data_IF_425420110377
#
_entry.id   IF_425420110377
#
_cell.length_a   1.000
_cell.length_b   1.000
_cell.length_c   1.000
_cell.angle_alpha   90.00
_cell.angle_beta   90.00
_cell.angle_gamma   90.00
#
_symmetry.space_group_name_H-M   'P 1'
#
loop_
_entity.id
_entity.type
_entity.pdbx_description
1 polymer ?
#
# COMPACT_ATOMS: atom_id res chain seq x y z
N UNK A 1 55.80 7.80 -3.46
CA UNK A 1 55.13 7.01 -2.65
C UNK A 1 53.91 6.35 -3.34
N UNK A 2 54.31 4.87 -3.50
CA UNK A 2 53.02 4.16 -4.68
C UNK A 2 52.27 3.67 -3.63
N UNK A 3 51.14 4.12 -3.62
CA UNK A 3 49.81 3.32 -2.71
C UNK A 3 49.76 2.06 -3.39
N UNK A 4 50.25 0.50 -3.07
CA UNK A 4 49.66 -0.68 -3.59
C UNK A 4 48.23 -0.16 -3.53
N UNK A 5 47.34 -0.55 -4.11
CA UNK A 5 45.90 -1.08 -3.39
C UNK A 5 46.23 -2.69 -3.97
N UNK A 6 45.79 -3.39 -2.55
CA UNK A 6 45.95 -4.89 -2.17
C UNK A 6 44.74 -5.15 -3.07
N UNK A 7 45.06 -5.61 -4.03
CA UNK A 7 43.42 -6.52 -4.59
C UNK A 7 43.18 -7.82 -4.53
N UNK A 8 43.95 -8.43 -3.03
CA UNK A 8 43.98 -9.86 -2.85
C UNK A 8 42.96 -10.03 -1.60
N UNK A 9 42.78 -8.88 -0.56
CA UNK A 9 41.90 -8.95 0.13
C UNK A 9 40.23 -10.03 0.27
N UNK A 10 39.76 -9.52 -1.04
CA UNK A 10 38.40 -9.97 -1.62
C UNK A 10 38.76 -11.10 -2.28
N UNK A 11 39.75 -12.18 -2.50
CA UNK A 11 39.69 -13.38 -3.48
C UNK A 11 39.58 -14.25 -2.25
N UNK A 12 38.93 -15.50 -2.32
CA UNK A 12 38.28 -16.88 -2.19
C UNK A 12 39.81 -17.31 -2.05
N UNK A 13 40.34 -17.53 -1.18
CA UNK A 13 42.04 -18.34 -0.91
C UNK A 13 41.82 -20.03 -0.73
N UNK A 14 40.52 -20.27 -0.14
CA UNK A 14 40.43 -21.83 0.48
C UNK A 14 39.03 -21.89 -0.16
N UNK A 15 38.69 -23.17 -0.85
CA UNK A 15 37.29 -23.84 -0.84
C UNK A 15 37.84 -25.15 -0.06
N UNK A 16 36.62 -25.44 1.16
CA UNK A 16 36.67 -27.15 1.62
C UNK A 16 35.16 -27.56 1.72
N UNK A 17 34.98 -28.42 1.61
CA UNK A 17 33.98 -29.59 1.54
C UNK A 17 33.39 -29.45 2.83
N UNK A 18 32.42 -29.06 3.37
CA UNK A 18 31.49 -29.24 4.74
C UNK A 18 30.17 -30.53 4.31
N UNK A 19 30.40 -30.94 5.97
CA UNK A 19 29.27 -31.90 5.98
C UNK A 19 27.79 -31.01 6.49
N UNK A 20 28.09 -29.67 6.43
CA UNK A 20 27.05 -28.92 7.51
C UNK A 20 26.17 -28.77 6.38
N UNK A 21 24.87 -28.41 7.32
CA UNK A 21 23.52 -28.00 6.46
C UNK A 21 23.82 -26.67 6.39
N UNK A 22 23.62 -25.93 4.53
CA UNK A 22 24.16 -24.90 4.04
C UNK A 22 22.79 -24.37 3.93
N UNK A 23 22.54 -23.28 4.41
CA UNK A 23 21.28 -22.14 3.33
C UNK A 23 21.47 -21.37 3.55
N UNK A 24 21.13 -20.40 1.92
CA UNK A 24 21.01 -19.20 1.15
C UNK A 24 19.90 -18.32 1.99
N UNK A 25 18.93 -19.08 3.27
CA UNK A 25 18.09 -18.00 3.74
C UNK A 25 18.51 -17.74 4.93
N UNK A 26 19.56 -17.67 5.26
CA UNK A 26 20.03 -16.78 6.69
C UNK A 26 19.09 -15.86 7.19
N UNK A 27 19.09 -14.39 6.12
CA UNK A 27 18.06 -13.79 6.50
C UNK A 27 16.29 -14.02 7.46
N UNK A 28 15.70 -15.04 6.97
CA UNK A 28 14.78 -15.54 6.90
C UNK A 28 15.06 -15.49 8.53
N UNK A 29 15.66 -16.11 9.63
CA UNK A 29 16.15 -16.20 10.62
C UNK A 29 15.89 -15.08 11.91
N UNK A 30 16.41 -14.11 11.53
CA UNK A 30 16.42 -12.78 11.77
C UNK A 30 15.00 -11.97 11.82
N UNK A 31 14.54 -12.15 10.69
CA UNK A 31 12.58 -12.06 10.54
C UNK A 31 12.05 -12.52 11.16
N UNK A 32 12.30 -14.11 11.45
CA UNK A 32 11.30 -14.74 11.87
C UNK A 32 11.52 -14.55 13.81
N UNK A 33 12.41 -14.21 14.34
CA UNK A 33 12.80 -14.19 15.54
C UNK A 33 12.30 -12.70 15.92
N UNK A 34 12.50 -11.74 15.01
CA UNK A 34 11.81 -10.63 15.14
C UNK A 34 9.95 -10.74 15.42
N UNK A 35 9.40 -11.46 13.95
CA UNK A 35 8.08 -11.62 14.14
C UNK A 35 7.58 -12.35 15.97
N UNK A 36 8.43 -13.57 16.39
CA UNK A 36 8.40 -13.91 17.14
C UNK A 36 8.30 -13.16 18.24
N UNK A 37 9.58 -12.01 18.62
CA UNK A 37 9.29 -10.78 19.19
C UNK A 37 8.15 -10.19 19.36
N UNK A 38 7.49 -9.47 18.83
CA UNK A 38 6.18 -8.71 18.52
C UNK A 38 5.35 -9.72 18.86
N UNK A 39 5.34 -11.25 18.57
CA UNK A 39 4.05 -12.19 19.23
C UNK A 39 3.23 -11.93 18.75
N UNK A 40 3.74 -11.86 17.14
CA UNK A 40 2.42 -12.19 15.59
C UNK A 40 1.77 -13.14 15.82
N UNK A 41 2.68 -14.28 16.10
CA UNK A 41 1.92 -15.77 15.74
C UNK A 41 1.34 -16.21 17.00
N UNK A 42 1.45 -15.62 18.12
CA UNK A 42 1.27 -16.36 19.46
C UNK A 42 -0.63 -15.19 19.31
N UNK A 43 -0.43 -13.97 18.61
CA UNK A 43 -1.71 -13.19 18.57
C UNK A 43 -2.85 -14.29 17.25
N UNK A 44 -2.22 -14.63 16.23
CA UNK A 44 -2.53 -15.23 15.35
C UNK A 44 -3.72 -16.46 16.26
N UNK A 45 -2.81 -17.54 16.88
CA UNK A 45 -3.29 -18.39 17.44
C UNK A 45 -4.32 -18.03 18.37
N UNK A 46 -4.45 -17.47 19.29
CA UNK A 46 -5.53 -16.67 20.49
C UNK A 46 -6.43 -16.44 19.90
N UNK A 47 -6.71 -15.62 18.27
CA UNK A 47 -7.50 -14.57 17.63
C UNK A 47 -8.41 -16.52 16.86
N UNK A 48 -7.32 -17.01 16.38
CA UNK A 48 -7.50 -18.42 15.09
C UNK A 48 -7.45 -19.75 15.83
N UNK A 49 -6.98 -20.26 17.04
CA UNK A 49 -6.94 -21.18 17.56
C UNK A 49 -7.62 -22.16 17.56
N UNK A 50 -9.04 -21.55 18.07
CA UNK A 50 -10.40 -22.56 17.87
C UNK A 50 -11.24 -22.76 16.53
N UNK A 51 -10.17 -22.39 15.56
CA UNK A 51 -10.84 -23.45 14.66
C UNK A 51 -10.28 -24.49 14.30
N UNK A 52 -9.35 -24.72 15.40
CA UNK A 52 -8.59 -26.11 15.13
C UNK A 52 -9.71 -26.99 15.64
N UNK A 53 -9.78 -28.34 14.67
CA UNK A 53 -10.70 -29.27 15.60
C UNK A 53 -10.33 -30.05 16.04
N UNK A 54 -8.51 -30.62 15.58
CA UNK A 54 -7.96 -31.81 15.84
C UNK A 54 -6.60 -31.24 16.27
N UNK A 55 -5.98 -31.69 17.57
CA UNK A 55 -4.72 -31.81 18.34
C UNK A 55 -3.72 -32.14 17.30
N UNK A 56 -3.96 -33.12 16.18
CA UNK A 56 -2.85 -33.94 15.23
C UNK A 56 -2.54 -32.45 14.93
N UNK A 57 -0.86 -32.65 14.13
CA UNK A 57 -0.40 -31.43 13.39
C UNK A 57 -0.25 -30.09 13.85
N UNK A 58 0.28 -29.23 13.25
CA UNK A 58 0.54 -27.93 13.27
C UNK A 58 -0.47 -27.59 13.71
N UNK A 59 -0.33 -26.04 15.05
CA UNK A 59 -1.05 -25.00 15.33
C UNK A 59 -1.31 -24.23 14.03
N UNK A 60 -2.67 -23.46 14.64
CA UNK A 60 -3.09 -22.35 13.25
C UNK A 60 -1.97 -20.78 13.24
N UNK A 61 -1.20 -20.52 14.34
CA UNK A 61 0.16 -19.54 14.43
C UNK A 61 0.97 -20.42 13.96
N UNK A 62 1.38 -21.57 13.93
CA UNK A 62 2.58 -22.28 13.23
C UNK A 62 2.10 -22.46 11.96
N UNK A 63 1.23 -22.78 11.70
CA UNK A 63 0.81 -22.78 10.23
C UNK A 63 1.00 -21.60 9.08
N UNK A 64 0.48 -20.22 10.29
CA UNK A 64 0.86 -18.85 9.50
C UNK A 64 2.00 -18.55 10.02
N UNK A 65 3.17 -19.52 10.24
CA UNK A 65 4.49 -19.03 10.57
C UNK A 65 4.88 -19.39 8.85
N UNK A 66 4.86 -20.90 8.68
CA UNK A 66 5.52 -21.57 7.95
C UNK A 66 4.93 -20.66 6.32
N UNK A 67 3.21 -20.10 6.57
CA UNK A 67 2.92 -19.54 5.43
C UNK A 67 3.42 -18.24 4.98
N UNK A 68 4.09 -17.82 5.90
CA UNK A 68 4.52 -16.61 5.95
C UNK A 68 6.18 -16.51 5.36
N UNK A 69 6.50 -17.41 5.96
CA UNK A 69 8.19 -18.01 5.42
C UNK A 69 8.19 -17.95 4.08
N UNK A 70 7.03 -19.20 3.58
CA UNK A 70 7.42 -19.67 2.03
C UNK A 70 6.73 -18.12 1.48
N UNK A 71 5.92 -16.77 1.54
CA UNK A 71 5.74 -15.58 1.35
C UNK A 71 6.92 -14.64 1.34
N UNK A 72 7.95 -15.22 1.88
CA UNK A 72 8.81 -14.03 2.31
C UNK A 72 10.29 -14.83 1.71
N UNK A 73 10.46 -16.10 1.43
CA UNK A 73 11.20 -17.05 0.59
C UNK A 73 11.71 -16.37 -0.54
N UNK A 74 10.35 -16.18 -1.52
CA UNK A 74 10.72 -15.34 -2.81
C UNK A 74 10.56 -16.01 -4.07
N UNK A 75 11.03 -17.36 -4.12
CA UNK A 75 11.19 -18.26 -5.03
C UNK A 75 9.94 -18.42 -5.61
N UNK A 76 8.56 -18.73 -5.03
CA UNK A 76 7.75 -19.14 -5.82
C UNK A 76 6.56 -18.98 -4.50
N UNK A 77 5.33 -18.38 -4.84
CA UNK A 77 4.20 -18.11 -4.01
C UNK A 77 3.12 -19.33 -4.26
N UNK A 78 3.94 -20.30 -4.91
CA UNK A 78 2.98 -20.94 -4.88
C UNK A 78 2.75 -22.06 -3.48
N UNK A 79 1.35 -22.56 -3.14
CA UNK A 79 1.13 -23.42 -2.58
C UNK A 79 2.17 -25.13 -2.39
N UNK A 80 2.15 -25.60 -3.36
CA UNK A 80 2.72 -26.89 -4.36
C UNK A 80 3.88 -26.53 -3.34
N UNK A 81 4.97 -25.87 -3.15
CA UNK A 81 5.86 -25.25 -3.14
C UNK A 81 6.52 -25.88 -1.36
N UNK A 82 5.08 -26.11 -0.60
CA UNK A 82 5.47 -26.86 0.63
C UNK A 82 6.14 -28.12 0.76
N UNK A 83 5.59 -28.95 -0.32
CA UNK A 83 6.25 -30.30 -0.41
C UNK A 83 7.79 -30.47 -1.07
N UNK A 84 8.54 -29.14 -1.65
CA UNK A 84 9.64 -29.35 -1.67
C UNK A 84 10.34 -28.78 -0.58
N UNK A 85 10.06 -27.65 -0.23
CA UNK A 85 10.53 -26.91 1.23
C UNK A 85 10.51 -28.03 2.34
N UNK A 86 9.57 -28.66 2.55
CA UNK A 86 9.16 -30.00 3.65
C UNK A 86 10.74 -30.73 3.57
N UNK A 87 11.26 -31.09 2.51
CA UNK A 87 12.43 -31.99 2.32
C UNK A 87 13.74 -30.63 2.27
N UNK A 88 13.68 -29.94 2.93
CA UNK A 88 14.89 -28.84 2.76
C UNK A 88 15.57 -28.98 4.77
N UNK A 89 16.55 -29.36 4.55
CA UNK A 89 16.47 -29.47 6.44
C UNK A 89 17.27 -27.86 6.46
N UNK A 90 17.90 -27.50 5.13
CA UNK A 90 18.53 -26.16 5.51
C UNK A 90 17.69 -25.12 6.11
N UNK A 91 16.29 -24.99 4.86
CA UNK A 91 14.80 -24.34 5.21
C UNK A 91 14.49 -24.57 6.91
N UNK A 92 14.27 -25.88 6.99
CA UNK A 92 13.49 -26.37 8.24
C UNK A 92 14.33 -25.50 9.73
N UNK A 93 15.74 -25.37 9.49
CA UNK A 93 16.62 -25.33 10.36
C UNK A 93 16.71 -23.48 10.22
N UNK A 94 16.39 -23.04 9.56
CA UNK A 94 16.33 -21.48 9.19
C UNK A 94 14.62 -21.06 10.23
N UNK A 95 13.67 -22.21 10.49
CA UNK A 95 12.33 -21.75 11.20
C UNK A 95 12.31 -22.54 12.48
N UNK A 96 13.84 -22.66 12.37
CA UNK A 96 14.17 -23.56 14.27
C UNK A 96 13.19 -24.46 14.19
N UNK A 97 12.87 -25.03 13.15
CA UNK A 97 12.29 -26.90 13.23
C UNK A 97 13.19 -28.01 12.57
N UNK A 98 12.27 -29.01 12.52
CA UNK A 98 13.04 -30.20 11.80
C UNK A 98 11.54 -30.25 10.57
N UNK A 99 12.13 -30.91 9.65
CA UNK A 99 11.46 -31.20 8.53
C UNK A 99 10.01 -32.10 8.47
N UNK A 100 10.17 -32.75 9.70
CA UNK A 100 8.51 -33.69 10.47
C UNK A 100 7.69 -32.96 10.26
N UNK A 101 7.94 -31.68 11.24
CA UNK A 101 7.35 -30.91 11.65
C UNK A 101 6.82 -29.39 10.84
N UNK A 102 7.81 -29.34 9.52
CA UNK A 102 7.28 -29.06 8.05
C UNK A 102 5.71 -29.37 7.66
N UNK A 103 4.77 -27.81 7.46
CA UNK A 103 3.32 -28.56 6.71
C UNK A 103 3.62 -29.00 5.40
N UNK A 104 2.91 -29.90 4.91
CA UNK A 104 2.66 -29.93 3.11
C UNK A 104 2.15 -29.25 2.67
N UNK A 105 1.74 -29.26 1.31
CA UNK A 105 0.82 -28.68 0.47
C UNK A 105 -0.98 -28.91 1.40
N UNK A 106 -1.12 -30.33 1.20
CA UNK A 106 -2.15 -30.71 1.44
C UNK A 106 -2.60 -30.22 3.12
N UNK A 107 -1.56 -29.83 4.32
CA UNK A 107 -1.77 -29.64 5.39
C UNK A 107 -2.32 -27.24 4.84
N UNK A 108 -1.34 -27.15 4.12
CA UNK A 108 -1.54 -25.83 3.81
C UNK A 108 -3.10 -25.57 3.47
N UNK A 109 -3.45 -26.03 2.72
CA UNK A 109 -4.69 -26.19 1.73
C UNK A 109 -6.24 -26.46 2.93
N UNK A 110 -5.55 -27.01 3.54
CA UNK A 110 -6.60 -27.32 4.83
C UNK A 110 -6.53 -26.35 6.26
N UNK A 111 -5.44 -25.67 5.91
CA UNK A 111 -5.39 -24.44 6.71
C UNK A 111 -5.92 -23.49 5.96
N UNK A 112 -5.97 -22.83 5.05
CA UNK A 112 -6.83 -21.94 4.00
C UNK A 112 -8.49 -22.36 4.44
N UNK A 113 -9.16 -23.43 4.03
CA UNK A 113 -10.39 -24.31 4.36
C UNK A 113 -10.85 -23.96 5.78
N UNK A 114 -10.10 -23.45 6.76
CA UNK A 114 -10.54 -23.21 8.11
C UNK A 114 -11.21 -21.62 8.11
N UNK A 115 -10.50 -20.93 7.23
CA UNK A 115 -11.27 -19.24 7.17
C UNK A 115 -12.28 -19.55 6.55
N UNK A 116 -13.34 -19.08 7.04
CA UNK A 116 -15.46 -18.48 6.53
C UNK A 116 -15.47 -17.37 7.13
N UNK A 117 -16.26 -16.82 6.64
CA UNK A 117 -17.27 -16.34 6.96
C UNK A 117 -16.55 -14.80 7.92
N UNK A 118 -17.08 -15.20 9.08
CA UNK A 118 -16.52 -13.77 10.11
C UNK A 118 -15.16 -13.64 10.31
N UNK A 119 -14.30 -14.57 9.59
CA UNK A 119 -12.64 -14.63 10.29
C UNK A 119 -11.98 -13.36 9.64
N UNK A 120 -12.53 -12.78 8.73
CA UNK A 120 -11.95 -11.55 8.36
C UNK A 120 -11.98 -10.18 9.70
N UNK A 121 -12.95 -10.30 10.28
CA UNK A 121 -12.60 -8.64 11.15
C UNK A 121 -11.59 -9.62 12.23
N UNK A 122 -11.28 -10.46 12.77
CA UNK A 122 -10.27 -10.80 13.45
C UNK A 122 -8.71 -10.97 12.87
N UNK A 123 -8.63 -10.98 11.52
CA UNK A 123 -7.68 -10.81 10.50
C UNK A 123 -6.87 -9.00 10.81
N UNK A 124 -8.62 -8.38 10.42
CA UNK A 124 -8.16 -6.94 10.56
C UNK A 124 -7.85 -6.14 11.96
N UNK A 125 -8.62 -7.00 13.08
CA UNK A 125 -8.05 -6.62 14.43
C UNK A 125 -6.93 -6.68 14.68
N UNK A 126 -5.57 -7.94 14.18
CA UNK A 126 -4.28 -7.79 14.33
C UNK A 126 -3.88 -6.95 13.48
N UNK A 127 -4.33 -6.80 12.53
CA UNK A 127 -3.61 -5.95 11.10
C UNK A 127 -3.90 -4.46 12.02
N UNK A 128 -5.07 -3.93 12.62
CA UNK A 128 -5.53 -2.79 13.05
C UNK A 128 -4.46 -2.43 14.15
N UNK A 129 -4.44 -3.12 15.22
CA UNK A 129 -3.23 -3.52 16.21
C UNK A 129 -1.99 -3.01 15.94
N UNK A 130 -1.41 -3.77 14.94
CA UNK A 130 0.08 -3.57 14.32
C UNK A 130 -0.15 -2.08 13.80
N UNK A 131 -0.88 -1.92 12.99
CA UNK A 131 -0.75 -0.36 12.58
C UNK A 131 -0.63 0.99 13.81
N UNK A 132 -1.56 0.87 14.88
CA UNK A 132 -1.52 1.63 15.92
C UNK A 132 0.09 1.90 16.76
N UNK A 133 -0.10 0.67 17.06
CA UNK A 133 1.33 0.46 17.46
C UNK A 133 2.85 1.15 16.89
N UNK A 134 2.76 0.85 15.27
CA UNK A 134 3.40 1.57 14.58
C UNK A 134 3.56 3.13 14.87
N UNK A 135 2.34 3.63 14.70
CA UNK A 135 1.68 5.14 14.50
C UNK A 135 2.56 5.77 16.31
N UNK A 136 2.05 4.80 16.94
CA UNK A 136 3.08 4.86 18.65
C UNK A 136 4.52 5.01 18.66
N UNK A 137 5.25 4.52 17.86
CA UNK A 137 6.43 4.02 17.72
C UNK A 137 6.69 5.55 16.62
N UNK A 138 6.33 5.83 15.81
CA UNK A 138 6.88 6.74 14.98
C UNK A 138 6.50 8.10 15.37
N UNK A 139 5.00 8.34 15.78
CA UNK A 139 5.11 9.73 16.35
C UNK A 139 4.71 10.85 15.49
N UNK A 140 3.83 10.38 13.64
CA UNK A 140 3.81 11.07 12.87
C UNK A 140 3.11 12.66 13.66
N UNK A 141 3.61 13.65 12.73
CA UNK A 141 2.28 15.02 13.31
C UNK A 141 1.51 15.05 12.06
N UNK A 142 1.53 14.13 11.30
CA UNK A 142 0.48 14.34 10.40
C UNK A 142 0.61 12.71 9.50
N UNK A 143 -0.99 12.61 9.58
CA UNK A 143 -1.36 10.90 9.29
C UNK A 143 -1.60 11.49 7.62
N UNK A 144 -1.03 10.77 6.27
CA UNK A 144 -1.26 10.95 4.80
C UNK A 144 -1.67 9.42 4.51
N UNK A 145 -3.00 9.27 4.07
CA UNK A 145 -3.52 7.63 3.87
C UNK A 145 -3.97 7.98 2.25
N UNK A 146 -3.17 7.22 1.72
CA UNK A 146 -3.59 6.96 0.25
C UNK A 146 -4.46 5.76 0.24
N UNK A 147 -5.60 6.22 -0.87
CA UNK A 147 -6.52 5.35 -1.32
C UNK A 147 -6.09 5.08 -2.76
N UNK A 148 -6.37 3.52 -3.19
CA UNK A 148 -5.55 2.92 -4.49
C UNK A 148 -6.83 1.88 -4.74
N UNK A 149 -7.23 1.54 -5.95
CA UNK A 149 -7.35 0.63 -6.55
C UNK A 149 -6.17 -0.74 -7.29
N UNK A 150 -6.09 -1.47 -6.99
CA UNK A 150 -5.38 -2.68 -7.80
C UNK A 150 -6.04 -3.40 -8.49
N UNK A 151 -5.57 -3.98 -9.65
CA UNK A 151 -6.15 -5.23 -10.55
C UNK A 151 -5.47 -6.75 -9.95
N UNK A 152 -5.99 -7.51 -9.43
CA UNK A 152 -5.37 -8.61 -9.35
C UNK A 152 -5.80 -9.84 -10.60
N UNK A 153 -5.19 -9.43 -11.36
CA UNK A 153 -5.19 -10.26 -12.93
C UNK A 153 -5.77 -12.49 -12.16
N UNK A 154 -6.87 -12.88 -12.74
CA UNK A 154 -6.64 -13.88 -12.37
C UNK A 154 -7.60 -14.48 -13.97
N UNK A 155 -7.13 -14.23 -15.13
CA UNK A 155 -7.95 -14.67 -16.50
C UNK A 155 -7.38 -16.17 -16.54
N UNK A 156 -6.55 -16.79 -16.04
CA UNK A 156 -6.18 -17.94 -15.98
C UNK A 156 -7.12 -18.88 -15.11
N UNK A 157 -7.73 -18.55 -14.40
CA UNK A 157 -8.50 -19.09 -13.49
C UNK A 157 -10.38 -19.07 -13.69
N UNK A 158 -10.62 -19.68 -14.82
CA UNK A 158 -12.11 -19.94 -14.69
C UNK A 158 -13.15 -20.18 -13.35
N UNK A 159 -13.83 -19.70 -13.14
CA UNK A 159 -15.33 -20.19 -12.13
C UNK A 159 -14.41 -20.01 -10.74
N UNK A 160 -13.96 -18.38 -10.47
CA UNK A 160 -14.03 -18.06 -8.40
C UNK A 160 -15.05 -17.39 -8.41
N UNK A 161 -15.40 -17.47 -7.44
CA UNK A 161 -16.46 -16.42 -6.60
C UNK A 161 -16.08 -15.01 -6.64
N UNK A 162 -16.76 -14.30 -7.39
CA UNK A 162 -16.44 -12.77 -7.04
C UNK A 162 -15.25 -12.07 -8.11
N UNK A 163 -14.73 -13.19 -8.98
CA UNK A 163 -13.49 -12.94 -10.02
C UNK A 163 -14.64 -12.35 -11.69
N UNK A 164 -14.26 -11.43 -11.93
CA UNK A 164 -15.03 -10.48 -12.42
C UNK A 164 -14.26 -9.35 -13.53
N UNK A 165 -15.17 -9.06 -14.79
CA UNK A 165 -14.39 -8.01 -15.93
C UNK A 165 -14.20 -6.92 -14.73
N UNK A 166 -12.19 -6.46 -14.88
CA UNK A 166 -12.35 -5.02 -14.14
C UNK A 166 -12.17 -4.09 -15.30
N UNK A 167 -11.49 -2.82 -14.99
CA UNK A 167 -11.40 -1.50 -15.95
C UNK A 167 -10.54 -2.24 -16.72
N UNK A 168 -9.37 -3.01 -16.18
CA UNK A 168 -8.42 -3.42 -17.35
C UNK A 168 -9.06 -4.12 -18.47
N UNK A 169 -10.10 -4.81 -18.13
CA UNK A 169 -10.63 -6.16 -19.12
C UNK A 169 -10.29 -7.63 -19.20
N UNK A 170 -9.64 -7.44 -18.20
CA UNK A 170 -9.13 -9.11 -17.61
C UNK A 170 -9.82 -9.07 -16.50
N UNK A 171 -10.16 -10.47 -16.54
CA UNK A 171 -11.05 -11.27 -15.36
C UNK A 171 -10.22 -11.26 -14.25
N UNK A 172 -10.67 -10.63 -13.14
CA UNK A 172 -9.80 -10.51 -11.57
C UNK A 172 -10.46 -10.04 -10.61
N UNK A 173 -9.85 -9.83 -9.72
CA UNK A 173 -9.94 -9.24 -8.81
C UNK A 173 -10.28 -7.27 -7.95
N UNK A 174 -10.67 -6.48 -7.44
CA UNK A 174 -10.34 -4.84 -7.76
C UNK A 174 -10.21 -4.78 -6.09
N UNK A 175 -9.59 -5.21 -5.10
CA UNK A 175 -9.15 -4.48 -3.99
C UNK A 175 -9.07 -3.23 -3.90
N UNK A 176 -9.89 -2.33 -2.54
CA UNK A 176 -9.59 -1.07 -2.37
C UNK A 176 -8.67 -1.37 -1.31
N UNK A 177 -7.51 -0.61 -1.42
CA UNK A 177 -5.80 -0.52 -0.34
C UNK A 177 -5.84 0.56 0.15
N UNK A 178 -5.75 0.90 0.98
CA UNK A 178 -5.73 2.00 2.07
C UNK A 178 -3.83 1.83 2.67
N UNK A 179 -3.35 3.00 2.53
CA UNK A 179 -1.71 2.91 2.72
C UNK A 179 -1.34 4.07 3.58
N UNK A 180 -0.35 3.69 4.64
CA UNK A 180 0.44 4.89 5.11
C UNK A 180 2.05 4.79 4.58
N UNK A 181 2.86 5.61 3.92
CA UNK A 181 3.35 5.35 3.25
C UNK A 181 3.77 4.05 2.63
N UNK A 182 4.63 3.26 3.00
CA UNK A 182 4.51 1.90 2.32
C UNK A 182 4.27 0.65 3.21
N UNK A 183 3.26 1.19 4.02
CA UNK A 183 2.31 0.30 5.16
C UNK A 183 1.49 -0.06 4.96
N UNK A 184 0.65 -1.42 4.43
CA UNK A 184 -0.81 -1.23 4.26
C UNK A 184 -1.70 -1.03 5.44
N UNK A 185 -2.44 -0.17 5.17
CA UNK A 185 -3.30 0.35 6.86
C UNK A 185 -4.77 -0.60 6.97
N UNK A 186 -5.18 -0.88 5.74
CA UNK A 186 -6.11 -1.88 5.01
C UNK A 186 -6.64 -2.29 4.14
N UNK A 187 -6.82 -3.28 3.68
CA UNK A 187 -7.29 -3.76 2.36
C UNK A 187 -8.89 -4.53 2.74
N UNK A 188 -9.62 -4.14 1.51
CA UNK A 188 -10.91 -4.71 1.62
C UNK A 188 -10.78 -5.01 0.29
N UNK A 189 -10.96 -6.42 -0.15
CA UNK A 189 -10.75 -7.31 -0.78
C UNK A 189 -12.65 -7.08 -1.89
N UNK A 190 -12.52 -6.69 -3.25
CA UNK A 190 -13.54 -6.59 -3.68
C UNK A 190 -13.57 -7.20 -5.14
N UNK A 191 -14.20 -7.89 -5.74
CA UNK A 191 -15.16 -8.21 -6.72
C UNK A 191 -14.41 -7.55 -7.90
N UNK A 192 -14.46 -8.28 -9.32
CA UNK A 192 -13.58 -7.30 -10.50
C UNK A 192 -14.70 -5.96 -10.84
N UNK A 193 -15.65 -6.04 -11.17
CA UNK A 193 -16.47 -5.25 -11.54
C UNK A 193 -16.51 -4.06 -10.65
N UNK A 194 -16.56 -4.02 -9.11
CA UNK A 194 -16.17 -2.89 -8.40
C UNK A 194 -15.37 -1.55 -8.42
N UNK A 195 -15.56 -0.62 -9.59
CA UNK A 195 -14.85 0.73 -9.31
C UNK A 195 -14.23 1.36 -8.30
N UNK A 196 -13.10 2.41 -8.42
CA UNK A 196 -12.36 2.62 -7.43
C UNK A 196 -13.53 3.07 -6.74
N UNK A 197 -14.74 4.06 -7.25
CA UNK A 197 -15.70 4.57 -6.01
C UNK A 197 -16.87 4.06 -6.59
N UNK A 198 -17.00 2.33 -6.17
CA UNK A 198 -18.56 1.62 -5.87
C UNK A 198 -18.84 1.96 -4.20
N UNK A 199 -20.44 2.37 -4.58
CA UNK A 199 -20.99 2.16 -3.54
C UNK A 199 -20.58 3.74 -2.21
N UNK A 200 -20.63 2.75 -1.11
CA UNK A 200 -20.10 3.23 -0.30
C UNK A 200 -18.24 2.47 0.41
N UNK A 201 -18.42 1.97 0.18
CA UNK A 201 -17.04 0.80 0.27
C UNK A 201 -15.61 2.13 0.34
N UNK A 202 -15.08 3.09 -0.34
CA UNK A 202 -14.20 3.85 0.14
C UNK A 202 -14.62 5.05 1.60
N UNK A 203 -15.68 5.68 1.48
CA UNK A 203 -16.15 6.23 2.79
C UNK A 203 -16.17 5.71 3.63
N UNK A 204 -16.91 4.22 3.81
CA UNK A 204 -16.69 3.47 5.12
C UNK A 204 -15.16 2.94 5.54
N UNK A 205 -14.40 2.88 4.50
CA UNK A 205 -12.76 2.33 4.91
C UNK A 205 -12.45 3.16 5.46
N UNK A 206 -12.72 4.39 4.81
CA UNK A 206 -12.00 5.97 5.40
C UNK A 206 -12.21 6.26 6.44
N UNK A 207 -13.54 6.33 6.74
CA UNK A 207 -14.44 6.59 8.23
C UNK A 207 -14.00 5.12 9.11
N UNK A 208 -13.69 4.55 9.14
CA UNK A 208 -13.17 3.18 9.98
C UNK A 208 -11.63 3.37 10.64
N UNK A 209 -10.61 3.52 9.53
CA UNK A 209 -9.74 4.05 10.10
C UNK A 209 -9.28 5.14 10.81
N UNK A 210 -9.79 6.55 10.08
CA UNK A 210 -10.16 8.04 10.63
C UNK A 210 -10.47 7.52 12.24
N UNK A 211 -12.00 6.91 12.47
CA UNK A 211 -12.14 6.51 13.63
C UNK A 211 -11.38 5.96 14.53
N UNK A 212 -10.76 4.62 13.85
CA UNK A 212 -9.19 3.72 14.69
C UNK A 212 -8.48 4.88 14.93
N UNK A 213 -7.66 5.38 14.54
CA UNK A 213 -6.52 6.46 14.25
C UNK A 213 -6.69 7.32 16.28
N UNK A 214 -8.07 8.03 15.36
CA UNK A 214 -8.60 9.02 16.49
C UNK A 214 -8.72 8.64 18.16
N UNK A 215 -9.83 6.82 18.21
CA UNK A 215 -9.60 6.87 19.50
C UNK A 215 -8.57 5.57 19.96
N UNK A 216 -7.92 5.51 19.42
CA UNK A 216 -6.71 4.47 19.84
C UNK A 216 -5.28 4.90 19.29
N UNK A 217 -4.96 6.04 19.43
CA UNK A 217 -3.30 6.89 19.02
C UNK A 217 -3.42 8.39 19.45
N UNK A 218 -4.67 9.21 18.31
CA UNK A 218 -4.62 10.44 19.25
C UNK A 218 -5.57 11.32 18.47
N UNK A 219 -6.65 11.84 19.11
CA UNK A 219 -7.60 12.49 18.76
C UNK A 219 -7.46 13.27 17.24
N UNK A 220 -6.73 14.42 17.30
CA UNK A 220 -6.33 15.63 17.21
C UNK A 220 -5.52 15.51 16.08
N UNK A 221 -4.61 14.28 15.95
CA UNK A 221 -3.60 13.85 14.73
C UNK A 221 -4.24 15.13 13.64
N UNK A 222 -3.33 15.80 12.32
CA UNK A 222 -4.09 15.66 11.36
C UNK A 222 -4.17 14.70 10.62
N UNK A 223 -5.64 13.96 9.56
CA UNK A 223 -5.29 13.29 8.45
C UNK A 223 -5.78 13.64 7.32
N UNK A 224 -5.21 13.68 6.70
CA UNK A 224 -4.93 13.52 5.14
C UNK A 224 -5.01 12.68 3.51
N UNK A 225 -6.51 12.49 3.18
CA UNK A 225 -6.56 11.68 1.74
C UNK A 225 -6.14 11.81 0.97
N UNK A 226 -5.08 11.08 0.41
CA UNK A 226 -4.26 10.89 -1.06
C UNK A 226 -5.24 9.77 -1.81
N UNK A 227 -5.65 10.50 -3.04
CA UNK A 227 -5.93 9.54 -3.97
C UNK A 227 -5.77 9.90 -5.43
N UNK A 228 -6.60 8.52 -6.17
CA UNK A 228 -6.50 9.18 -8.00
C UNK A 228 -7.70 9.85 -7.99
N UNK A 229 -8.33 10.02 -9.53
CA UNK A 229 -8.92 10.42 -10.12
C UNK A 229 -10.38 9.62 -10.04
N UNK A 230 -10.60 8.32 -9.98
CA UNK A 230 -11.07 7.33 -9.49
C UNK A 230 -12.15 7.31 -8.04
N UNK A 231 -11.24 8.30 -6.97
CA UNK A 231 -12.32 8.12 -6.38
C UNK A 231 -13.22 9.65 -5.84
N UNK A 232 -12.98 10.80 -6.67
CA UNK A 232 -13.05 11.64 -6.98
C UNK A 232 -14.52 12.12 -7.26
N UNK A 233 -15.36 12.25 -6.30
CA UNK A 233 -16.47 12.89 -6.36
C UNK A 233 -17.27 13.61 -5.45
N UNK A 234 -17.71 14.49 -5.55
CA UNK A 234 -18.42 15.60 -4.37
C UNK A 234 -18.85 15.22 -3.63
N UNK A 235 -19.43 13.94 -3.25
CA UNK A 235 -19.93 13.15 -1.72
C UNK A 235 -18.78 12.84 -1.00
N UNK A 236 -17.83 11.66 -1.63
CA UNK A 236 -16.50 12.08 -1.11
C UNK A 236 -16.62 13.03 -0.46
N UNK A 237 -16.14 13.89 -1.13
CA UNK A 237 -15.37 15.47 -0.63
C UNK A 237 -15.85 15.95 0.51
N UNK A 238 -17.29 16.27 0.60
CA UNK A 238 -18.45 16.84 1.64
C UNK A 238 -18.63 15.69 2.77
N UNK A 239 -18.23 14.04 2.25
CA UNK A 239 -18.06 13.24 3.69
C UNK A 239 -16.81 13.65 4.27
N UNK A 240 -15.76 13.85 3.92
CA UNK A 240 -14.61 13.57 4.48
C UNK A 240 -14.33 15.35 5.21
N UNK A 241 -15.13 16.37 4.30
CA UNK A 241 -14.98 17.42 5.19
C UNK A 241 -15.97 17.41 6.30
N UNK A 242 -17.23 17.37 5.83
CA UNK A 242 -18.23 17.80 6.69
C UNK A 242 -18.43 16.22 8.24
N UNK A 243 -18.18 15.18 7.84
CA UNK A 243 -18.91 13.93 8.79
C UNK A 243 -17.21 13.75 9.28
N UNK A 244 -16.25 13.58 8.74
CA UNK A 244 -14.67 13.04 8.99
C UNK A 244 -13.88 13.78 9.65
N UNK A 245 -13.83 15.26 8.93
CA UNK A 245 -13.28 16.55 9.62
C UNK A 245 -11.65 16.38 9.10
N UNK A 246 -11.58 15.79 8.23
CA UNK A 246 -10.37 15.14 7.46
C UNK A 246 -9.73 16.37 6.16
N UNK A 247 -8.61 16.27 5.72
CA UNK A 247 -8.23 17.19 4.60
C UNK A 247 -7.63 16.14 3.75
N UNK A 248 -7.63 16.37 2.68
CA UNK A 248 -7.30 15.68 1.33
C UNK A 248 -7.19 16.53 -0.14
N UNK A 249 -6.40 15.91 -0.95
CA UNK A 249 -5.53 16.26 -1.62
C UNK A 249 -5.92 14.53 -2.93
N UNK A 250 -6.97 15.07 -3.70
CA UNK A 250 -7.51 13.95 -4.56
C UNK A 250 -6.89 14.52 -5.94
N UNK A 251 -6.43 13.98 -7.11
CA UNK A 251 -5.99 13.92 -8.41
C UNK A 251 -7.57 14.11 -9.45
N UNK A 252 -7.90 14.84 -10.34
CA UNK A 252 -8.83 14.83 -10.71
C UNK A 252 -8.53 14.38 -12.43
N UNK A 253 -9.43 14.39 -12.82
CA UNK A 253 -9.23 14.54 -14.56
C UNK A 253 -9.65 16.22 -15.10
N UNK A 254 -9.05 16.29 -15.69
CA UNK A 254 -8.79 17.33 -16.73
C UNK A 254 -9.57 17.89 -17.62
N UNK A 255 -10.31 18.85 -17.31
CA UNK A 255 -11.45 19.26 -18.13
C UNK A 255 -11.13 20.74 -18.97
N UNK A 256 -12.16 20.51 -20.22
CA UNK A 256 -11.71 22.02 -20.56
C UNK A 256 -12.47 23.51 -20.07
N UNK A 257 -13.08 23.12 -18.58
CA UNK A 257 -13.45 24.23 -17.97
C UNK A 257 -12.63 24.17 -16.95
N UNK A 258 -11.45 23.56 -16.69
CA UNK A 258 -10.02 23.60 -15.36
C UNK A 258 -9.35 24.66 -16.28
N UNK A 259 -8.80 24.88 -17.65
CA UNK A 259 -8.35 25.55 -18.53
C UNK A 259 -9.09 26.93 -18.45
N UNK A 260 -10.43 27.22 -18.64
CA UNK A 260 -11.29 28.17 -19.40
C UNK A 260 -11.17 29.14 -17.87
N UNK A 261 -11.00 28.31 -16.70
CA UNK A 261 -11.08 29.35 -15.30
C UNK A 261 -9.87 29.99 -14.92
N UNK A 262 -8.54 29.07 -15.11
CA UNK A 262 -7.33 29.26 -14.81
C UNK A 262 -6.70 30.46 -16.05
N UNK A 263 -7.81 31.09 -17.14
CA UNK A 263 -7.70 31.76 -17.97
C UNK A 263 -7.80 33.00 -18.16
N UNK A 264 -9.85 32.67 -17.75
CA UNK A 264 -10.37 33.76 -17.34
C UNK A 264 -9.89 34.49 -15.89
N UNK A 265 -9.59 34.18 -15.39
CA UNK A 265 -9.00 34.49 -13.79
C UNK A 265 -7.77 35.42 -13.75
N UNK A 266 -6.59 34.93 -15.04
CA UNK A 266 -5.60 35.77 -15.52
C UNK A 266 -4.74 35.13 -13.80
N UNK A 267 -4.86 33.90 -14.18
CA UNK A 267 -4.06 33.46 -12.59
C UNK A 267 -2.69 33.26 -13.27
N UNK A 268 -1.77 33.65 -12.19
CA UNK A 268 -0.22 33.67 -12.32
C UNK A 268 -0.08 32.26 -11.77
N UNK A 269 1.08 31.77 -12.32
CA UNK A 269 2.17 30.82 -11.61
C UNK A 269 1.99 31.12 -10.33
N UNK A 270 2.22 29.81 -9.47
CA UNK A 270 2.61 30.24 -7.79
C UNK A 270 3.61 29.37 -7.18
N UNK A 271 4.09 28.46 -8.26
CA UNK A 271 5.53 27.89 -7.63
C UNK A 271 5.76 26.88 -9.32
N UNK A 272 7.11 27.15 -8.76
CA UNK A 272 8.28 26.30 -10.13
C UNK A 272 9.00 25.26 -9.42
N UNK A 273 8.85 23.72 -9.81
CA UNK A 273 9.98 23.16 -9.74
C UNK A 273 10.56 22.78 -10.97
N UNK A 274 11.88 22.64 -10.48
CA UNK A 274 13.33 22.21 -11.61
C UNK A 274 13.29 20.81 -11.41
N UNK A 275 13.85 19.98 -12.75
CA UNK A 275 13.84 19.06 -12.50
C UNK A 275 15.21 18.72 -13.68
N UNK A 276 16.29 18.15 -13.77
CA UNK A 276 17.24 18.25 -14.69
C UNK A 276 17.17 18.91 -15.96
N UNK A 277 16.01 18.48 -16.50
CA UNK A 277 15.35 18.70 -18.09
C UNK A 277 14.10 19.32 -18.17
N UNK A 278 13.30 19.30 -17.22
CA UNK A 278 11.66 19.95 -17.14
C UNK A 278 11.85 20.61 -15.89
N UNK A 279 10.73 21.29 -16.39
CA UNK A 279 10.22 22.53 -15.06
C UNK A 279 8.69 21.85 -14.91
N UNK A 280 8.27 22.41 -13.70
CA UNK A 280 6.94 22.22 -13.35
C UNK A 280 6.34 22.91 -13.08
N UNK A 281 5.32 23.76 -13.89
CA UNK A 281 4.60 25.27 -13.24
C UNK A 281 3.55 25.05 -12.28
N UNK A 282 3.25 25.43 -11.37
CA UNK A 282 1.73 25.23 -10.77
C UNK A 282 0.85 26.24 -10.73
N UNK A 283 -0.27 26.43 -11.05
CA UNK A 283 -1.20 27.26 -10.87
C UNK A 283 -2.27 27.21 -9.64
N UNK A 284 -2.68 27.61 -8.57
CA UNK A 284 -3.12 27.88 -7.33
C UNK A 284 -4.52 28.69 -7.61
N UNK A 285 -5.58 27.75 -7.91
CA UNK A 285 -6.99 28.85 -7.90
C UNK A 285 -8.16 27.90 -7.53
N UNK A 286 -9.41 28.45 -7.16
CA UNK A 286 -10.55 27.92 -6.96
C UNK A 286 -11.26 27.80 -8.39
N UNK A 287 -11.44 26.70 -8.45
CA UNK A 287 -12.71 26.23 -9.46
C UNK A 287 -14.07 25.67 -8.81
N UNK A 288 -14.77 24.85 -9.27
CA UNK A 288 -16.26 24.60 -9.66
C UNK A 288 -16.15 23.40 -10.66
N UNK A 289 -16.55 22.43 -10.91
CA UNK A 289 -17.01 21.22 -11.38
C UNK A 289 -18.00 21.84 -12.16
N UNK A 290 -19.01 21.41 -13.03
CA UNK A 290 -19.77 21.65 -13.41
C UNK A 290 -21.58 21.18 -12.81
N UNK A 291 -21.22 19.87 -12.59
CA UNK A 291 -21.89 18.82 -11.61
C UNK A 291 -21.94 19.19 -9.65
N UNK A 292 -20.97 19.98 -9.26
CA UNK A 292 -20.46 20.29 -7.76
C UNK A 292 -20.78 21.54 -7.67
N UNK A 293 -21.99 21.71 -6.29
CA UNK A 293 -22.33 22.63 -5.60
C UNK A 293 -21.33 23.44 -5.28
N UNK A 294 -19.76 23.03 -4.70
CA UNK A 294 -19.30 23.84 -3.95
C UNK A 294 -17.75 24.02 -4.91
N UNK A 295 -17.26 25.19 -4.38
CA UNK A 295 -16.32 25.82 -4.96
C UNK A 295 -15.31 25.01 -4.56
N UNK A 296 -14.26 24.47 -4.88
CA UNK A 296 -13.10 24.03 -4.32
C UNK A 296 -11.29 24.65 -5.22
N UNK A 297 -10.67 24.06 -3.93
CA UNK A 297 -9.61 24.90 -4.32
C UNK A 297 -8.35 23.62 -4.98
N UNK A 298 -8.29 24.39 -6.18
CA UNK A 298 -7.71 23.93 -7.72
C UNK A 298 -6.22 24.02 -7.76
N UNK A 299 -5.12 22.61 -8.00
CA UNK A 299 -4.08 23.01 -8.40
C UNK A 299 -3.93 22.20 -9.59
N UNK A 300 -3.43 23.14 -10.37
CA UNK A 300 -2.90 22.47 -11.82
C UNK A 300 -1.53 22.49 -12.00
N UNK A 301 -1.02 21.60 -12.32
CA UNK A 301 0.00 21.40 -12.51
C UNK A 301 0.68 21.33 -13.65
N UNK A 302 1.65 21.85 -14.99
CA UNK A 302 2.14 21.93 -16.38
C UNK A 302 3.78 21.37 -16.54
N UNK A 303 3.87 20.66 -17.36
CA UNK A 303 5.32 20.49 -17.10
C UNK A 303 5.55 21.93 -18.73
N UNK A 304 6.84 22.43 -18.38
CA UNK A 304 7.47 23.07 -18.91
C UNK A 304 8.79 22.20 -19.67
N UNK A 305 8.58 22.45 -21.04
CA UNK A 305 10.09 21.99 -21.67
C UNK A 305 11.17 23.54 -21.50
N UNK A 306 12.55 22.88 -21.25
CA UNK A 306 13.65 23.83 -21.28
C UNK A 306 13.77 25.23 -22.37
N UNK A 307 12.76 24.63 -23.35
CA UNK A 307 12.94 25.96 -24.54
C UNK A 307 11.56 26.92 -24.44
N UNK A 308 10.82 27.40 -23.55
CA UNK A 308 9.71 27.59 -23.14
C UNK A 308 8.28 27.67 -24.04
N UNK A 309 8.96 26.04 -24.79
CA UNK A 309 7.64 25.44 -25.35
C UNK A 309 6.88 24.75 -24.35
N UNK A 310 5.46 25.18 -24.21
CA UNK A 310 4.74 24.53 -24.00
C UNK A 310 4.58 23.22 -24.81
N UNK A 311 4.82 22.08 -23.91
CA UNK A 311 4.39 20.43 -24.38
C UNK A 311 3.48 20.07 -24.59
N UNK A 312 2.79 20.34 -25.77
CA UNK A 312 1.58 19.77 -25.98
C UNK A 312 0.63 19.55 -25.27
N UNK A 313 -0.50 20.54 -25.53
CA UNK A 313 -1.54 20.47 -24.71
C UNK A 313 -2.32 19.12 -24.66
N UNK A 314 -2.33 18.36 -22.93
CA UNK A 314 -3.42 17.31 -22.44
C UNK A 314 -2.37 16.02 -22.43
N UNK A 315 -0.86 16.39 -22.45
CA UNK A 315 -0.28 14.97 -22.19
C UNK A 315 0.37 14.76 -20.67
N UNK A 316 0.65 15.59 -20.56
CA UNK A 316 0.90 15.45 -18.74
C UNK A 316 0.71 16.59 -17.83
N UNK A 317 -0.43 17.69 -18.06
CA UNK A 317 -1.30 18.00 -17.13
C UNK A 317 -1.56 17.79 -15.57
N UNK A 318 -1.88 17.93 -14.22
CA UNK A 318 -2.74 17.06 -13.58
C UNK A 318 -3.08 18.20 -12.91
N UNK A 319 -4.16 17.89 -12.46
CA UNK A 319 -5.10 18.54 -11.57
C UNK A 319 -5.81 18.45 -10.13
N UNK A 320 -5.33 18.56 -9.23
CA UNK A 320 -5.94 18.11 -7.73
C UNK A 320 -6.68 18.91 -7.68
N UNK A 321 -7.51 18.40 -6.33
CA UNK A 321 -8.27 19.18 -5.31
C UNK A 321 -8.10 18.94 -4.11
N UNK A 322 -8.47 20.24 -3.15
CA UNK A 322 -7.99 20.23 -2.24
C UNK A 322 -8.51 21.22 -0.82
N UNK A 323 -8.95 20.65 -0.02
CA UNK A 323 -9.36 21.51 1.02
C UNK A 323 -7.89 21.97 2.46
N UNK A 324 -6.79 22.00 1.86
CA UNK A 324 -5.70 22.49 2.44
C UNK A 324 -5.72 23.67 2.33
N UNK A 325 -5.81 24.76 3.51
CA UNK A 325 -5.87 26.18 3.54
C UNK A 325 -4.13 26.75 2.85
N UNK A 326 -4.48 27.63 2.56
CA UNK A 326 -3.00 28.42 1.89
C UNK A 326 -1.62 28.53 2.96
N UNK A 327 -2.26 28.64 4.09
CA UNK A 327 -1.28 29.04 5.77
C UNK A 327 -0.80 27.86 5.81
N UNK A 328 -1.50 26.51 6.19
CA UNK A 328 -1.25 25.40 6.61
C UNK A 328 0.15 25.16 6.01
N UNK A 329 1.14 25.06 7.48
CA UNK A 329 2.19 24.14 7.41
C UNK A 329 2.43 23.20 6.23
N UNK A 330 1.65 22.11 6.63
CA UNK A 330 1.37 21.26 5.47
C UNK A 330 1.06 21.37 4.12
N UNK A 331 1.01 22.17 3.70
CA UNK A 331 0.98 23.00 2.44
C UNK A 331 2.15 23.37 1.42
N UNK A 332 2.86 23.50 2.60
CA UNK A 332 4.25 23.63 1.70
C UNK A 332 5.17 22.48 1.58
N UNK A 333 4.96 21.66 2.66
CA UNK A 333 5.31 20.22 2.63
C UNK A 333 4.56 19.04 2.01
N UNK A 334 3.29 19.20 1.45
CA UNK A 334 2.92 18.47 0.59
C UNK A 334 2.86 18.85 -0.51
N UNK A 335 3.34 20.33 -1.23
CA UNK A 335 3.48 20.96 -2.73
C UNK A 335 4.93 20.02 -2.98
N UNK A 336 6.14 20.08 -1.84
CA UNK A 336 7.48 19.11 -2.02
C UNK A 336 7.23 18.11 -2.31
N UNK A 337 6.68 17.56 -1.71
CA UNK A 337 6.47 15.64 -1.47
C UNK A 337 5.96 15.09 -3.11
N UNK A 338 4.64 15.97 -2.95
CA UNK A 338 3.91 15.71 -3.92
C UNK A 338 4.49 15.50 -5.40
N UNK A 339 5.07 17.42 -5.73
CA UNK A 339 5.73 17.18 -6.88
C UNK A 339 7.07 16.24 -6.77
N UNK A 340 7.62 15.67 -5.68
CA UNK A 340 8.82 15.14 -6.06
C UNK A 340 8.28 13.63 -6.21
N UNK A 341 7.26 12.77 -5.64
CA UNK A 341 6.90 11.44 -5.87
C UNK A 341 5.88 11.35 -7.60
N UNK A 342 5.30 12.62 -7.92
CA UNK A 342 4.93 12.45 -8.96
C UNK A 342 5.97 12.60 -10.14
N UNK A 343 7.29 13.17 -10.32
CA UNK A 343 8.62 12.77 -10.70
C UNK A 343 9.48 11.40 -10.65
N UNK A 344 9.13 11.07 -10.04
CA UNK A 344 10.20 9.41 -9.33
C UNK A 344 8.88 8.33 -9.96
N UNK A 345 8.00 8.80 -10.19
CA UNK A 345 7.16 7.32 -11.00
C UNK A 345 7.21 7.49 -12.75
N UNK A 346 8.08 8.38 -13.04
CA UNK A 346 8.64 8.55 -14.10
C UNK A 346 10.08 7.36 -14.54
N UNK A 347 10.60 6.96 -13.52
CA UNK A 347 11.93 6.70 -13.79
C UNK A 347 11.47 4.71 -13.77
#
# INVERSE_FOLDING_TARGET
MKIGSDRNENKINAVEVTNDTLSNRGGLSFMFRYLDKIGIFSKIEEKFGHLRKSRKGESIGECARQFMALCMDGTRHSISRFDELKKDPGYAAVLERTTDTLISTSAAKRFFRKFRGNTYSSFRSIHNGLFIWRLKQEKPEVITLHLDTMVLDNDDAKKREGCNVTYKRVLGFQPLQINWGSYIVDMHFRSGEKHSNHGNDAKEAVARIVKMIRNQYDETVPIIISADSGFLSEENLLYFENQLKIKYVIIGKLYSSVYETMQSGKISECARVEAKRTSWVCYDFNSKLDRWEVVRRTILTTLVAEDNQCILEGIRDTVMYTNLGNNDRMDSELKKRKLSDLMKTEE
#
